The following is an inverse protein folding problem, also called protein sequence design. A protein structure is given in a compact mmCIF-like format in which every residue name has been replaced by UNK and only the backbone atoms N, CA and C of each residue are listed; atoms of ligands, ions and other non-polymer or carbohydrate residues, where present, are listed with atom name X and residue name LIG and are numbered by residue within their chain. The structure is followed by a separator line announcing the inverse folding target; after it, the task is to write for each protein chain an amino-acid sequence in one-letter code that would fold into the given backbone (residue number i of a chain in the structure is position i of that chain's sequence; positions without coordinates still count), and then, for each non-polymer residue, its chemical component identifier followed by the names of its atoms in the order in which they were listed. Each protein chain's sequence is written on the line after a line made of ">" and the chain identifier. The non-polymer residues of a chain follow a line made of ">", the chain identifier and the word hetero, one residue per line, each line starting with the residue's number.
data_IF_246948085384
#
_entry.id   IF_246948085384
#
_cell.length_a   1.000
_cell.length_b   1.000
_cell.length_c   1.000
_cell.angle_alpha   90.00
_cell.angle_beta   90.00
_cell.angle_gamma   90.00
#
_symmetry.space_group_name_H-M   'P 1'
#
loop_
_entity.id
_entity.type
_entity.pdbx_description
1 polymer ?
#
# COMPACT_ATOMS: atom_id res chain seq x y z
N UNK A 1 14.33 46.51 -19.87
CA UNK A 1 16.06 45.76 -20.12
C UNK A 1 15.45 44.21 -21.06
N UNK A 2 16.41 44.61 -22.39
CA UNK A 2 16.54 43.67 -23.58
C UNK A 2 16.59 42.71 -22.84
N UNK A 3 16.13 41.39 -22.73
CA UNK A 3 16.21 39.96 -22.51
C UNK A 3 17.49 39.39 -23.35
N UNK A 4 18.62 39.72 -23.23
CA UNK A 4 19.44 38.44 -24.32
C UNK A 4 19.73 37.32 -23.86
N UNK A 5 19.12 36.20 -24.06
CA UNK A 5 19.57 34.72 -23.66
C UNK A 5 21.11 34.85 -24.06
N UNK A 6 21.87 35.09 -23.05
CA UNK A 6 23.62 34.57 -23.66
C UNK A 6 23.71 32.91 -23.20
N UNK A 7 23.62 32.21 -24.70
CA UNK A 7 23.70 30.76 -25.02
C UNK A 7 25.09 30.72 -24.60
N UNK A 8 25.31 29.33 -23.93
CA UNK A 8 26.42 29.07 -23.14
C UNK A 8 27.81 28.05 -23.74
N UNK A 9 27.21 28.35 -25.13
CA UNK A 9 28.09 27.63 -25.99
C UNK A 9 27.91 28.00 -27.39
N UNK A 10 28.91 27.99 -28.62
CA UNK A 10 29.19 28.41 -29.91
C UNK A 10 27.95 27.27 -30.50
N UNK A 11 28.05 25.82 -30.52
CA UNK A 11 27.39 24.85 -30.97
C UNK A 11 25.65 25.05 -30.57
N UNK A 12 25.37 25.34 -29.33
CA UNK A 12 24.25 25.79 -29.02
C UNK A 12 23.72 27.14 -30.07
N UNK A 13 24.31 27.77 -30.13
CA UNK A 13 24.00 29.60 -30.65
C UNK A 13 24.09 28.93 -32.03
N UNK A 14 24.44 28.22 -33.11
CA UNK A 14 24.33 27.85 -34.52
C UNK A 14 23.71 27.44 -34.57
N UNK A 15 22.91 26.37 -33.34
CA UNK A 15 21.39 25.20 -33.82
C UNK A 15 20.06 26.35 -33.65
N UNK A 16 20.39 27.05 -32.49
CA UNK A 16 19.32 27.87 -32.42
C UNK A 16 19.08 28.95 -33.68
N UNK A 17 19.75 29.22 -34.33
CA UNK A 17 20.19 29.95 -35.42
C UNK A 17 19.13 29.16 -36.66
N UNK A 18 19.64 27.89 -36.69
CA UNK A 18 19.03 27.08 -37.56
C UNK A 18 18.17 26.59 -37.30
N UNK A 19 17.14 26.87 -36.35
CA UNK A 19 15.39 26.77 -35.74
C UNK A 19 15.06 28.29 -35.95
N UNK A 20 15.72 29.11 -36.33
CA UNK A 20 14.97 30.90 -36.70
C UNK A 20 14.85 31.66 -35.28
N UNK A 21 15.69 31.15 -34.50
CA UNK A 21 15.79 31.68 -33.67
C UNK A 21 16.18 33.60 -33.81
N UNK A 22 15.99 34.50 -33.11
CA UNK A 22 16.53 35.62 -33.21
C UNK A 22 16.76 35.93 -31.91
N UNK A 23 17.91 36.53 -31.64
CA UNK A 23 18.39 37.35 -30.57
C UNK A 23 18.01 38.49 -29.95
N UNK A 24 17.46 38.28 -28.80
CA UNK A 24 16.55 39.40 -28.12
C UNK A 24 14.55 39.62 -28.71
N UNK A 25 14.16 38.21 -29.69
CA UNK A 25 13.30 37.78 -29.61
C UNK A 25 12.66 36.23 -28.59
N UNK A 26 11.95 36.76 -27.62
CA UNK A 26 11.59 35.62 -26.54
C UNK A 26 10.25 34.56 -27.23
N UNK A 27 10.05 33.47 -27.06
CA UNK A 27 9.11 32.22 -27.54
C UNK A 27 7.61 32.96 -27.11
N UNK A 28 6.79 33.20 -28.04
CA UNK A 28 5.75 33.37 -27.86
C UNK A 28 4.86 34.49 -28.70
N UNK A 29 3.43 34.37 -28.91
CA UNK A 29 3.05 34.54 -29.63
C UNK A 29 3.46 36.17 -30.72
N UNK A 30 4.15 37.23 -29.43
CA UNK A 30 4.56 38.55 -30.24
C UNK A 30 5.58 38.88 -30.16
N UNK A 31 6.55 38.01 -29.64
CA UNK A 31 7.65 37.78 -29.55
C UNK A 31 8.29 38.21 -28.01
N UNK A 32 7.83 38.33 -27.23
CA UNK A 32 7.94 39.19 -25.73
C UNK A 32 9.23 37.97 -24.81
N UNK A 33 8.46 37.01 -25.05
CA UNK A 33 9.26 35.73 -24.31
C UNK A 33 8.51 35.53 -22.41
N UNK A 34 8.29 34.48 -22.02
CA UNK A 34 7.95 33.87 -20.72
C UNK A 34 8.93 34.84 -20.03
N UNK A 35 9.07 36.54 -19.79
CA UNK A 35 10.13 37.00 -18.93
C UNK A 35 9.98 36.51 -17.10
N UNK A 36 8.74 35.97 -16.80
CA UNK A 36 8.49 35.24 -15.27
C UNK A 36 8.83 33.88 -15.08
N UNK A 37 9.24 33.07 -14.18
CA UNK A 37 9.53 31.85 -14.45
C UNK A 37 7.70 31.00 -14.34
N UNK A 38 7.92 30.06 -14.99
CA UNK A 38 6.33 29.59 -15.17
C UNK A 38 6.39 28.68 -14.01
N UNK A 39 5.42 29.01 -13.57
CA UNK A 39 4.92 28.55 -11.78
C UNK A 39 4.30 27.60 -12.23
N UNK A 40 4.77 26.19 -11.69
CA UNK A 40 3.52 25.06 -12.17
C UNK A 40 1.87 25.16 -11.26
N UNK A 41 1.39 25.91 -11.80
CA UNK A 41 -0.13 25.72 -10.89
C UNK A 41 -0.54 24.08 -11.14
N UNK A 42 0.20 23.60 -9.77
CA UNK A 42 -1.01 22.37 -9.47
C UNK A 42 -2.46 22.49 -9.44
N UNK A 43 -2.92 22.05 -10.69
CA UNK A 43 -4.54 21.57 -10.33
C UNK A 43 -4.46 20.80 -9.44
N UNK A 44 -5.06 20.22 -8.03
CA UNK A 44 -5.48 19.65 -7.52
C UNK A 44 -6.39 18.74 -8.39
N UNK A 45 -6.01 17.54 -8.84
CA UNK A 45 -6.43 16.28 -9.75
C UNK A 45 -7.62 15.56 -8.61
N UNK A 46 -9.10 15.71 -8.53
CA UNK A 46 -9.81 15.24 -8.08
C UNK A 46 -10.17 13.95 -8.26
N UNK A 47 -9.24 12.89 -9.11
CA UNK A 47 -8.96 11.73 -9.33
C UNK A 47 -7.72 11.05 -9.80
N UNK A 48 -7.26 10.20 -9.41
CA UNK A 48 -6.20 9.55 -9.92
C UNK A 48 -7.45 8.47 -10.91
N UNK A 49 -6.96 8.47 -11.94
CA UNK A 49 -7.51 7.67 -13.32
C UNK A 49 -5.90 7.40 -13.60
N UNK A 50 -5.09 6.07 -12.90
CA UNK A 50 -3.64 5.04 -13.36
C UNK A 50 -4.12 4.30 -14.43
N UNK A 51 -3.51 5.08 -15.62
CA UNK A 51 -3.68 4.43 -16.95
C UNK A 51 -2.87 3.20 -16.69
N UNK A 52 -2.73 1.94 -17.34
CA UNK A 52 -1.81 1.50 -17.69
C UNK A 52 -0.10 1.86 -17.99
N UNK A 53 0.42 1.67 -17.35
CA UNK A 53 2.35 1.83 -17.32
C UNK A 53 2.79 2.51 -16.01
N UNK A 54 2.16 2.59 -14.92
CA UNK A 54 3.17 3.03 -13.71
C UNK A 54 4.01 2.17 -13.34
N UNK A 55 5.08 2.31 -13.59
CA UNK A 55 6.44 2.10 -13.04
C UNK A 55 6.85 3.65 -11.85
N UNK A 56 6.58 2.73 -10.50
CA UNK A 56 7.27 3.46 -9.73
C UNK A 56 8.78 4.08 -9.35
N UNK A 57 9.30 4.33 -10.83
CA UNK A 57 10.52 4.98 -10.85
C UNK A 57 10.49 6.15 -11.85
N UNK A 58 10.46 7.72 -11.58
CA UNK A 58 10.66 7.86 -12.68
C UNK A 58 11.26 8.59 -13.01
N UNK A 59 11.36 8.63 -14.66
CA UNK A 59 12.52 9.14 -15.46
C UNK A 59 13.10 10.02 -15.21
N UNK A 60 14.23 10.00 -14.09
CA UNK A 60 15.00 10.99 -13.91
C UNK A 60 15.34 12.44 -15.08
N UNK A 61 14.80 13.20 -15.04
CA UNK A 61 14.60 14.04 -15.71
C UNK A 61 15.62 15.43 -15.52
N UNK A 62 16.47 15.29 -14.51
CA UNK A 62 16.98 16.11 -13.91
C UNK A 62 15.99 17.42 -13.43
N UNK A 63 14.89 17.26 -13.42
CA UNK A 63 14.36 18.51 -12.42
C UNK A 63 13.56 17.91 -11.36
N UNK A 64 14.47 18.88 -10.42
CA UNK A 64 14.05 18.57 -8.99
C UNK A 64 12.80 18.72 -8.75
N UNK A 65 11.85 18.05 -8.25
CA UNK A 65 10.62 17.66 -8.45
C UNK A 65 10.59 18.22 -6.90
N UNK A 66 10.03 19.47 -6.56
CA UNK A 66 9.87 19.49 -5.10
C UNK A 66 9.04 18.11 -4.15
N UNK A 67 9.01 17.95 -2.89
CA UNK A 67 8.92 16.69 -2.40
C UNK A 67 7.32 16.80 -2.25
N UNK A 68 6.35 16.17 -2.63
CA UNK A 68 4.90 16.04 -2.44
C UNK A 68 4.68 16.77 -1.23
N UNK A 69 3.85 18.09 -1.25
CA UNK A 69 3.38 18.70 -0.06
C UNK A 69 3.17 17.81 1.02
N UNK A 70 3.28 17.66 2.20
CA UNK A 70 2.69 16.63 3.20
C UNK A 70 1.12 17.07 2.75
N UNK A 71 0.18 16.21 2.46
CA UNK A 71 -1.21 15.79 2.23
C UNK A 71 -1.64 16.57 3.18
N UNK A 72 -2.44 17.41 4.08
CA UNK A 72 -3.24 18.06 5.50
C UNK A 72 -3.64 16.55 5.56
N UNK A 73 -3.76 16.39 6.88
CA UNK A 73 -4.27 15.64 7.68
C UNK A 73 -5.94 15.59 7.52
N UNK A 74 -6.23 16.97 7.40
CA UNK A 74 -7.62 17.30 7.71
C UNK A 74 -8.02 16.85 5.86
N UNK A 75 -7.31 16.87 5.00
CA UNK A 75 -8.13 16.65 3.54
C UNK A 75 -8.25 14.96 3.54
N UNK A 76 -7.19 14.63 4.13
CA UNK A 76 -7.41 12.87 4.14
C UNK A 76 -8.65 12.67 4.98
N UNK A 77 -9.28 13.45 6.17
CA UNK A 77 -9.93 13.06 7.01
C UNK A 77 -11.25 13.31 6.29
N UNK A 78 -11.27 14.13 5.53
CA UNK A 78 -12.40 14.88 4.48
C UNK A 78 -13.05 13.73 2.98
N UNK A 79 -12.14 13.31 3.04
CA UNK A 79 -12.16 12.47 2.14
C UNK A 79 -12.69 10.85 2.36
N UNK A 80 -12.26 10.19 3.91
CA UNK A 80 -12.50 9.59 4.63
C UNK A 80 -14.49 9.73 4.87
N UNK A 81 -14.31 11.00 5.38
CA UNK A 81 -15.79 11.00 5.45
C UNK A 81 -16.25 11.15 4.15
N UNK A 82 -16.21 11.42 3.31
CA UNK A 82 -16.89 11.73 2.15
C UNK A 82 -17.03 10.30 1.22
N UNK A 83 -15.37 9.08 1.80
CA UNK A 83 -15.81 8.16 1.04
C UNK A 83 -16.95 7.10 2.02
N UNK A 84 -17.00 7.30 2.95
CA UNK A 84 -17.99 6.54 3.88
C UNK A 84 -19.43 6.78 3.45
N UNK A 85 -19.57 8.16 3.97
CA UNK A 85 -21.07 8.44 2.84
C UNK A 85 -21.68 8.36 1.46
N UNK A 86 -20.50 7.98 1.03
CA UNK A 86 -20.86 7.50 -0.62
C UNK A 86 -21.37 5.82 -0.52
N UNK A 87 -20.53 5.36 0.62
CA UNK A 87 -20.58 3.84 0.34
C UNK A 87 -22.11 3.65 1.24
N UNK A 88 -22.80 4.54 2.28
CA UNK A 88 -23.60 4.24 3.14
C UNK A 88 -24.91 4.94 2.14
N UNK A 89 -24.70 5.75 1.12
CA UNK A 89 -25.44 6.10 -0.10
C UNK A 89 -26.02 4.54 -0.73
N UNK A 90 -24.91 4.18 -0.86
CA UNK A 90 -24.62 2.91 -1.97
C UNK A 90 -25.48 1.66 -1.64
N UNK A 91 -25.49 1.70 -0.13
CA UNK A 91 -25.96 0.20 0.14
C UNK A 91 -26.84 0.75 0.69
N UNK A 92 -27.91 1.37 0.96
CA UNK A 92 -29.31 2.19 1.02
C UNK A 92 -30.01 2.02 -0.44
N UNK A 93 -29.56 1.87 -1.28
CA UNK A 93 -29.93 2.15 -2.68
C UNK A 93 -30.26 1.28 -3.08
N UNK A 94 -28.68 -0.11 -3.08
CA UNK A 94 -29.10 -1.13 -3.25
C UNK A 94 -30.09 -2.19 -2.86
N UNK A 95 -29.92 -1.99 -1.23
CA UNK A 95 -30.83 -3.11 -0.10
C UNK A 95 -32.71 -2.47 -0.55
N UNK A 96 -32.70 -0.95 -1.20
CA UNK A 96 -34.35 -0.79 -1.46
C UNK A 96 -34.74 -1.06 -2.70
N UNK A 97 -33.55 -1.71 -3.76
CA UNK A 97 -34.05 -1.69 -5.05
C UNK A 97 -34.24 -3.51 -4.48
N UNK A 98 -33.05 -4.05 -4.13
CA UNK A 98 -33.29 -5.78 -3.60
C UNK A 98 -34.71 -5.84 -3.21
N UNK A 99 -35.13 -4.86 -1.96
CA UNK A 99 -36.46 -5.43 -1.13
C UNK A 99 -37.58 -5.32 -2.02
N UNK A 100 -37.51 -4.24 -3.24
CA UNK A 100 -38.08 -3.73 -4.12
C UNK A 100 -38.77 -5.32 -5.47
N UNK A 101 -37.42 -5.61 -5.53
CA UNK A 101 -37.26 -6.86 -6.46
C UNK A 101 -38.03 -8.02 -5.94
N UNK A 102 -37.91 -8.15 -4.43
CA UNK A 102 -38.28 -9.71 -4.14
C UNK A 102 -39.93 -9.25 -3.88
N UNK A 103 -40.47 -8.29 -3.63
CA UNK A 103 -41.76 -7.96 -3.88
C UNK A 103 -42.13 -8.17 -4.78
N UNK A 104 -41.97 -7.98 -5.82
CA UNK A 104 -42.08 -8.37 -6.87
C UNK A 104 -42.48 -9.49 -7.37
N UNK A 105 -41.19 -10.63 -6.70
CA UNK A 105 -41.08 -11.72 -7.23
C UNK A 105 -42.42 -12.58 -6.13
N UNK A 106 -43.34 -11.84 -5.85
CA UNK A 106 -44.32 -12.43 -4.49
C UNK A 106 -43.90 -12.25 -3.24
N UNK A 107 -43.06 -12.01 -2.80
CA UNK A 107 -42.81 -11.34 -0.98
C UNK A 107 -43.58 -10.65 -0.14
N UNK A 108 -44.77 -11.01 -0.05
CA UNK A 108 -45.39 -9.62 0.54
C UNK A 108 -45.29 -10.34 1.81
N UNK A 109 -44.90 -10.26 2.72
CA UNK A 109 -44.16 -10.52 4.15
C UNK A 109 -43.59 -9.29 5.05
N UNK A 110 -44.63 -9.15 5.95
CA UNK A 110 -44.89 -8.45 6.45
C UNK A 110 -43.12 -7.42 7.09
N UNK A 111 -42.23 -8.48 7.26
CA UNK A 111 -41.06 -7.98 7.63
C UNK A 111 -40.83 -7.61 6.09
N UNK A 112 -40.49 -7.95 5.20
CA UNK A 112 -40.49 -7.03 3.43
C UNK A 112 -41.19 -5.58 3.65
N UNK A 113 -41.91 -5.04 4.07
CA UNK A 113 -42.96 -4.09 4.19
C UNK A 113 -42.42 -3.17 5.21
N UNK A 114 -41.98 -3.72 6.52
CA UNK A 114 -41.10 -3.13 7.34
C UNK A 114 -40.17 -2.47 6.78
N UNK A 115 -39.19 -3.58 6.29
CA UNK A 115 -37.95 -3.03 6.18
C UNK A 115 -37.63 -2.30 4.88
N UNK A 116 -38.93 -2.28 3.80
CA UNK A 116 -39.05 -1.56 3.12
C UNK A 116 -38.88 0.29 3.84
N UNK A 117 -39.92 0.03 4.50
CA UNK A 117 -40.56 1.34 5.58
C UNK A 117 -39.22 2.21 6.06
N UNK A 118 -38.00 0.85 6.84
CA UNK A 118 -37.04 1.61 7.74
C UNK A 118 -36.40 2.38 6.70
N UNK A 119 -36.12 1.30 5.70
CA UNK A 119 -34.76 1.87 4.96
C UNK A 119 -35.02 3.42 4.21
N UNK A 120 -36.62 3.38 3.83
CA UNK A 120 -36.85 4.29 2.73
C UNK A 120 -36.79 5.17 4.25
N UNK A 121 -36.82 5.54 5.39
CA UNK A 121 -37.10 6.34 6.84
C UNK A 121 -35.58 7.11 6.76
N UNK A 122 -34.53 6.05 6.72
CA UNK A 122 -33.22 6.23 6.87
C UNK A 122 -32.79 7.09 5.57
N UNK A 123 -33.32 6.48 4.54
CA UNK A 123 -32.66 7.07 2.89
C UNK A 123 -33.22 8.87 3.11
N UNK A 124 -34.23 9.35 3.80
CA UNK A 124 -34.67 10.49 3.63
C UNK A 124 -33.77 10.96 5.14
N UNK A 125 -33.44 10.22 6.13
CA UNK A 125 -32.68 10.89 7.04
C UNK A 125 -31.17 11.07 6.58
N UNK A 126 -30.72 10.27 5.90
CA UNK A 126 -28.96 10.39 4.94
C UNK A 126 -29.18 11.47 4.31
N UNK A 127 -30.49 12.62 3.98
CA UNK A 127 -30.43 13.87 3.09
C UNK A 127 -29.93 15.17 4.07
N UNK A 128 -30.43 14.56 5.47
CA UNK A 128 -29.58 16.32 6.09
C UNK A 128 -28.57 16.05 6.29
N UNK A 129 -28.51 17.09 7.62
CA UNK A 129 -26.87 17.10 8.27
C UNK A 129 -26.04 15.69 8.58
N UNK A 130 -25.20 15.42 8.53
CA UNK A 130 -24.84 13.94 7.99
C UNK A 130 -23.44 13.72 9.25
N UNK A 131 -23.54 12.43 9.77
CA UNK A 131 -22.98 11.68 10.43
C UNK A 131 -22.12 10.74 9.62
N UNK A 132 -21.28 10.62 8.91
CA UNK A 132 -21.05 8.55 8.41
C UNK A 132 -21.06 7.71 9.58
N UNK A 133 -21.56 6.76 9.35
CA UNK A 133 -21.55 5.41 10.15
C UNK A 133 -22.60 5.17 11.57
N UNK A 134 -23.51 5.99 10.58
CA UNK A 134 -24.52 5.94 11.49
C UNK A 134 -26.41 5.31 10.72
N UNK A 135 -25.96 4.89 9.55
CA UNK A 135 -26.92 4.06 8.87
C UNK A 135 -27.38 2.84 9.32
N UNK A 136 -26.73 2.09 9.81
CA UNK A 136 -27.34 0.71 10.69
C UNK A 136 -28.07 1.27 11.93
N UNK A 137 -27.51 1.90 12.62
CA UNK A 137 -28.28 2.63 14.16
C UNK A 137 -29.23 3.38 14.06
N UNK A 138 -29.78 3.73 12.64
CA UNK A 138 -31.40 4.06 11.92
C UNK A 138 -32.00 3.44 11.81
N UNK A 139 -31.91 1.81 11.23
CA UNK A 139 -32.65 0.81 10.88
C UNK A 139 -33.22 0.34 12.51
N UNK A 140 -34.43 -0.04 13.02
CA UNK A 140 -35.42 -0.81 13.87
C UNK A 140 -34.19 -1.61 13.90
N UNK A 141 -34.09 -2.91 15.07
CA UNK A 141 -33.24 -4.08 15.42
C UNK A 141 -33.92 -4.73 14.52
N UNK A 142 -34.76 -5.62 14.28
CA UNK A 142 -35.68 -6.61 13.82
C UNK A 142 -35.24 -5.88 12.36
N UNK A 143 -35.72 -5.06 11.77
CA UNK A 143 -35.53 -4.92 9.93
C UNK A 143 -34.14 -4.89 10.04
N UNK A 144 -33.56 -4.35 10.91
CA UNK A 144 -31.74 -4.81 10.51
C UNK A 144 -31.15 -6.15 10.28
N UNK A 145 -31.59 -7.53 11.06
CA UNK A 145 -31.62 -8.19 11.15
C UNK A 145 -31.91 -8.97 9.86
N UNK A 146 -33.40 -8.66 10.12
CA UNK A 146 -34.07 -9.69 8.63
C UNK A 146 -33.35 -8.92 7.18
N UNK A 147 -32.66 -8.18 6.92
CA UNK A 147 -31.87 -7.30 5.98
C UNK A 147 -30.68 -7.87 5.99
N UNK A 148 -30.02 -7.94 6.85
CA UNK A 148 -29.08 -9.16 6.92
C UNK A 148 -28.99 -10.21 7.07
N UNK A 149 -29.96 -10.67 7.75
CA UNK A 149 -29.71 -12.57 7.26
C UNK A 149 -30.56 -12.95 6.13
N UNK A 150 -31.94 -12.49 5.44
CA UNK A 150 -32.35 -12.89 4.50
C UNK A 150 -32.40 -12.16 3.38
N UNK A 151 -31.86 -10.57 3.44
CA UNK A 151 -31.55 -9.85 2.06
C UNK A 151 -29.90 -10.26 1.44
N UNK A 152 -29.39 -9.89 2.45
CA UNK A 152 -27.56 -9.51 2.02
C UNK A 152 -26.93 -11.04 2.26
N UNK A 153 -27.03 -11.90 3.20
CA UNK A 153 -26.09 -12.85 3.35
C UNK A 153 -26.78 -14.09 2.10
N UNK A 154 -27.47 -14.31 1.71
CA UNK A 154 -27.68 -15.26 0.41
C UNK A 154 -27.03 -14.35 -0.67
N UNK A 155 -27.13 -13.65 -1.09
CA UNK A 155 -26.35 -12.89 -1.95
C UNK A 155 -24.56 -12.68 -1.61
N UNK A 156 -24.10 -12.51 -0.63
CA UNK A 156 -22.84 -12.80 -0.14
C UNK A 156 -22.03 -13.73 -0.31
N UNK A 157 -23.14 -14.92 0.15
CA UNK A 157 -22.54 -16.46 -0.33
C UNK A 157 -22.26 -16.94 -1.15
N UNK A 158 -23.73 -16.67 -2.25
CA UNK A 158 -23.29 -16.44 -3.65
C UNK A 158 -21.95 -15.67 -4.44
N UNK A 159 -22.10 -14.45 -4.23
CA UNK A 159 -20.90 -13.80 -4.72
C UNK A 159 -19.55 -14.11 -4.02
N UNK A 160 -19.33 -14.48 -2.80
CA UNK A 160 -18.07 -15.21 -2.90
C UNK A 160 -18.07 -16.24 -3.49
N UNK A 161 -18.80 -17.18 -3.26
CA UNK A 161 -18.43 -18.65 -4.41
C UNK A 161 -18.23 -18.04 -5.35
N UNK A 162 -18.76 -17.45 -6.33
CA UNK A 162 -18.39 -16.87 -7.68
C UNK A 162 -16.99 -15.84 -8.03
N UNK A 163 -16.47 -15.25 -7.02
CA UNK A 163 -15.67 -14.84 -6.81
C UNK A 163 -13.86 -15.33 -7.05
N UNK A 164 -13.30 -14.56 -8.13
CA UNK A 164 -12.01 -15.16 -8.29
C UNK A 164 -11.03 -14.16 -7.57
N UNK A 165 -10.10 -14.47 -7.01
CA UNK A 165 -8.86 -13.52 -6.46
C UNK A 165 -7.84 -13.09 -7.58
N UNK A 166 -8.25 -13.53 -8.55
CA UNK A 166 -7.02 -13.57 -9.65
C UNK A 166 -6.79 -11.65 -10.53
N UNK A 167 -7.22 -11.11 -10.20
CA UNK A 167 -6.56 -9.71 -10.74
C UNK A 167 -7.27 -8.52 -10.14
N UNK A 168 -6.69 -7.86 -9.32
CA UNK A 168 -6.44 -6.68 -8.36
C UNK A 168 -8.05 -5.82 -8.79
N UNK A 169 -8.86 -6.12 -7.77
CA UNK A 169 -9.85 -5.77 -6.79
C UNK A 169 -9.67 -5.12 -5.97
N UNK A 170 -9.38 -3.91 -5.45
CA UNK A 170 -8.33 -3.11 -4.55
C UNK A 170 -9.87 -3.12 -3.47
N UNK A 171 -11.18 -3.12 -3.26
CA UNK A 171 -12.44 -3.21 -2.85
C UNK A 171 -12.67 -4.89 -2.90
N UNK A 172 -12.71 -5.90 -3.02
CA UNK A 172 -13.58 -6.82 -3.25
C UNK A 172 -14.46 -6.84 -3.88
N UNK A 173 -15.04 -5.48 -4.63
CA UNK A 173 -15.88 -5.06 -5.45
C UNK A 173 -16.97 -5.72 -6.42
N UNK A 174 -18.20 -6.07 -4.87
CA UNK A 174 -19.75 -6.32 -5.57
C UNK A 174 -20.38 -7.22 -4.66
N UNK A 175 -19.53 -7.88 -3.87
CA UNK A 175 -19.87 -8.57 -3.20
C UNK A 175 -20.15 -8.13 -1.53
N UNK A 176 -18.95 -7.55 -1.18
CA UNK A 176 -18.64 -7.47 0.37
C UNK A 176 -18.96 -5.51 0.44
N UNK A 177 -17.99 -5.34 -0.38
CA UNK A 177 -17.87 -3.39 -0.35
C UNK A 177 -19.45 -2.87 -0.01
N UNK A 178 -20.39 -3.28 -0.56
CA UNK A 178 -21.98 -2.12 -0.76
C UNK A 178 -22.30 -2.71 0.85
N UNK A 179 -22.11 -3.65 1.27
CA UNK A 179 -23.05 -4.22 2.53
C UNK A 179 -21.53 -3.65 3.91
N UNK A 180 -20.90 -3.21 3.83
CA UNK A 180 -19.70 -3.15 4.77
C UNK A 180 -20.07 -1.74 5.79
N UNK A 181 -21.30 -0.69 5.28
CA UNK A 181 -21.82 -0.11 6.15
C UNK A 181 -23.58 -0.50 7.13
N UNK A 182 -23.17 -1.52 6.82
CA UNK A 182 -24.28 -2.60 7.92
C UNK A 182 -23.87 -4.00 8.53
N UNK A 183 -23.08 -4.53 7.75
CA UNK A 183 -22.84 -5.52 8.84
C UNK A 183 -21.58 -5.26 9.50
N UNK A 184 -20.75 -4.08 9.30
CA UNK A 184 -19.33 -3.05 9.73
C UNK A 184 -18.36 -3.82 8.87
N UNK A 185 -18.16 -5.48 9.59
CA UNK A 185 -17.19 -6.90 9.46
C UNK A 185 -17.55 -7.45 8.23
N UNK A 186 -16.65 -8.88 7.84
CA UNK A 186 -17.18 -9.85 7.23
C UNK A 186 -17.29 -10.85 8.22
N UNK A 187 -18.77 -11.44 7.71
CA UNK A 187 -19.43 -12.57 8.83
C UNK A 187 -18.67 -13.24 8.80
N UNK A 188 -18.98 -13.71 10.22
CA UNK A 188 -17.60 -15.57 10.56
C UNK A 188 -17.51 -16.55 9.63
N UNK A 189 -19.24 -16.73 9.21
CA UNK A 189 -19.67 -17.54 8.17
C UNK A 189 -18.92 -17.96 6.72
N UNK A 190 -18.78 -16.63 6.27
CA UNK A 190 -17.40 -16.55 5.10
C UNK A 190 -16.08 -17.13 5.34
N UNK A 191 -15.46 -16.56 6.41
CA UNK A 191 -13.94 -16.72 6.47
C UNK A 191 -13.86 -17.45 5.73
N UNK A 192 -14.51 -19.08 6.22
CA UNK A 192 -13.31 -20.57 5.63
C UNK A 192 -13.61 -20.20 3.82
N UNK A 193 -14.47 -19.94 3.67
CA UNK A 193 -14.61 -19.29 1.88
C UNK A 193 -13.92 -18.33 1.64
N UNK A 194 -13.37 -17.83 2.50
CA UNK A 194 -12.56 -16.11 1.64
C UNK A 194 -11.28 -16.56 2.39
N UNK A 195 -10.94 -17.49 3.25
CA UNK A 195 -9.42 -17.43 3.15
C UNK A 195 -9.06 -19.16 2.50
N UNK A 196 -9.86 -20.17 2.21
CA UNK A 196 -9.30 -20.82 1.32
C UNK A 196 -9.55 -20.34 -0.10
N UNK A 197 -9.95 -19.22 -0.70
CA UNK A 197 -9.43 -18.15 -2.06
C UNK A 197 -8.20 -17.56 -2.17
N UNK A 198 -8.19 -16.99 -0.69
CA UNK A 198 -7.07 -16.31 -1.18
C UNK A 198 -5.73 -16.90 -0.68
N UNK A 199 -5.47 -17.86 0.09
CA UNK A 199 -4.45 -18.94 0.38
C UNK A 199 -3.73 -18.81 -0.67
N UNK A 200 -2.05 -18.82 -0.53
CA UNK A 200 -1.36 -18.97 -1.64
C UNK A 200 -1.64 -17.64 -3.16
N UNK A 201 -2.03 -16.65 -2.55
CA UNK A 201 -2.07 -15.24 -3.40
C UNK A 201 -1.00 -14.34 -3.41
N UNK A 202 -1.00 -13.25 -4.08
CA UNK A 202 -0.16 -12.35 -3.65
C UNK A 202 -0.32 -11.33 -2.36
N UNK A 203 0.25 -10.54 -2.14
CA UNK A 203 0.28 -9.35 -1.10
C UNK A 203 -0.89 -8.79 -1.62
N UNK A 204 -0.97 -8.32 -2.80
CA UNK A 204 -2.35 -6.95 -3.21
C UNK A 204 -3.29 -8.03 -2.88
N UNK A 205 -3.92 -9.50 -3.35
CA UNK A 205 -5.14 -10.15 -2.57
C UNK A 205 -5.19 -10.17 -1.59
N UNK A 206 -3.82 -10.23 -0.40
CA UNK A 206 -4.18 -10.68 1.27
C UNK A 206 -4.11 -9.78 1.95
N UNK A 207 -3.48 -8.77 1.50
CA UNK A 207 -3.22 -7.46 2.50
C UNK A 207 -4.35 -6.96 3.00
N UNK A 208 -5.49 -6.63 2.26
CA UNK A 208 -6.66 -6.00 2.17
C UNK A 208 -7.41 -6.71 3.11
N UNK A 209 -7.64 -8.25 3.45
CA UNK A 209 -8.45 -8.74 4.58
C UNK A 209 -8.14 -8.56 5.61
N UNK A 210 -6.36 -8.20 6.28
CA UNK A 210 -5.87 -7.80 7.74
C UNK A 210 -7.17 -7.02 8.30
N UNK A 211 -7.80 -5.97 7.79
CA UNK A 211 -8.75 -5.27 8.13
C UNK A 211 -10.45 -5.63 7.72
N UNK A 212 -10.16 -7.11 7.33
CA UNK A 212 -11.92 -7.50 7.19
C UNK A 212 -12.03 -8.69 8.29
N UNK A 213 -11.13 -9.34 8.65
CA UNK A 213 -10.85 -10.72 9.25
C UNK A 213 -10.34 -10.28 10.72
N UNK A 214 -11.09 -10.40 11.97
CA UNK A 214 -10.95 -10.20 12.97
C UNK A 214 -9.77 -10.49 13.54
N UNK A 215 -9.24 -9.90 14.63
CA UNK A 215 -7.50 -10.10 15.07
C UNK A 215 -7.03 -11.71 15.06
N UNK A 216 -8.02 -12.58 15.61
CA UNK A 216 -8.00 -13.85 15.99
C UNK A 216 -7.68 -14.76 15.04
N UNK A 217 -9.00 -14.08 13.64
CA UNK A 217 -9.16 -15.46 12.70
C UNK A 217 -7.67 -15.12 11.53
N UNK A 218 -7.29 -13.41 11.86
CA UNK A 218 -6.29 -12.97 10.65
C UNK A 218 -4.55 -13.55 11.52
N UNK A 219 -4.66 -14.18 13.13
CA UNK A 219 -3.68 -14.68 13.40
C UNK A 219 -3.30 -15.85 13.07
N UNK A 220 -4.68 -16.55 13.12
CA UNK A 220 -4.77 -18.17 12.54
C UNK A 220 -4.62 -18.37 11.14
N UNK A 221 -4.95 -17.58 10.50
CA UNK A 221 -4.72 -17.40 8.64
C UNK A 221 -3.17 -17.46 8.75
N UNK A 222 -2.86 -16.46 9.31
CA UNK A 222 -1.02 -15.68 9.07
C UNK A 222 -0.18 -17.01 9.54
N UNK A 223 -0.14 -17.53 10.27
CA UNK A 223 0.23 -18.54 10.72
C UNK A 223 0.25 -20.07 9.96
N UNK A 224 -0.61 -20.74 9.37
CA UNK A 224 -1.08 -21.55 8.56
C UNK A 224 -0.97 -20.86 6.98
N UNK A 225 -1.10 -19.82 6.20
CA UNK A 225 -0.60 -19.44 4.88
C UNK A 225 0.24 -18.48 5.00
N UNK A 226 0.29 -17.47 5.91
CA UNK A 226 1.57 -16.42 5.36
C UNK A 226 2.97 -16.95 6.00
N UNK A 227 3.27 -17.40 7.17
CA UNK A 227 4.37 -17.87 7.91
C UNK A 227 5.35 -18.59 7.23
N UNK A 228 4.85 -19.86 6.72
CA UNK A 228 5.38 -21.25 6.18
C UNK A 228 5.81 -20.22 4.60
N UNK A 229 5.16 -19.78 3.86
CA UNK A 229 5.68 -18.89 2.28
C UNK A 229 6.48 -18.31 3.03
N UNK A 230 6.80 -17.09 4.41
CA UNK A 230 8.06 -16.23 4.47
C UNK A 230 9.27 -17.00 4.97
N UNK A 231 8.85 -18.39 5.53
CA UNK A 231 9.97 -19.26 5.85
C UNK A 231 10.12 -19.79 4.77
N UNK A 232 9.70 -20.05 4.14
CA UNK A 232 10.53 -20.56 2.49
C UNK A 232 11.04 -20.00 2.37
N UNK A 233 11.08 -18.62 1.47
CA UNK A 233 11.52 -17.20 1.14
C UNK A 233 12.95 -17.18 2.08
N UNK A 234 12.72 -17.11 3.17
CA UNK A 234 14.02 -16.73 4.36
C UNK A 234 15.11 -17.87 3.88
N UNK A 235 14.41 -19.44 3.49
CA UNK A 235 15.34 -20.71 3.51
C UNK A 235 16.39 -20.92 1.87
N UNK A 236 15.41 -20.40 1.05
CA UNK A 236 15.77 -20.68 -0.50
C UNK A 236 16.78 -18.90 -0.87
N UNK A 237 16.56 -18.07 -0.08
CA UNK A 237 16.73 -16.97 -0.33
C UNK A 237 19.00 -17.19 -0.49
N UNK A 238 19.04 -15.85 -1.28
CA UNK A 238 20.58 -15.98 -2.26
C UNK A 238 20.93 -14.65 -1.87
N UNK A 239 22.15 -14.97 -1.11
CA UNK A 239 22.45 -12.89 -0.61
C UNK A 239 24.30 -13.33 -1.33
N UNK A 240 23.69 -12.38 -2.40
CA UNK A 240 24.78 -12.34 -3.36
C UNK A 240 25.48 -10.73 -3.63
N UNK A 241 26.61 -10.37 -2.60
CA UNK A 241 27.03 -8.93 -3.10
C UNK A 241 27.94 -8.91 -4.19
N UNK A 242 27.73 -7.65 -4.45
CA UNK A 242 27.72 -5.85 -4.37
C UNK A 242 26.25 -5.98 -4.92
N UNK A 243 25.67 -6.94 -5.82
CA UNK A 243 24.55 -6.94 -6.40
C UNK A 243 23.53 -8.01 -5.90
N UNK A 244 22.90 -7.44 -5.08
CA UNK A 244 21.94 -8.18 -4.71
C UNK A 244 20.29 -8.47 -6.45
N UNK A 245 20.27 -9.80 -6.30
CA UNK A 245 19.18 -9.89 -7.32
C UNK A 245 17.55 -10.38 -7.04
N UNK A 246 18.15 -11.26 -6.27
CA UNK A 246 16.89 -12.39 -5.22
C UNK A 246 16.64 -11.18 -4.79
N UNK A 247 14.77 -11.09 -5.35
CA UNK A 247 13.70 -9.99 -4.47
C UNK A 247 13.28 -11.04 -3.02
N UNK A 248 13.21 -12.35 -2.20
CA UNK A 248 13.04 -12.48 -1.50
C UNK A 248 12.66 -11.94 0.14
N UNK A 249 14.09 -11.09 0.10
CA UNK A 249 14.20 -11.08 1.28
C UNK A 249 13.16 -9.27 1.34
N UNK A 250 12.64 -8.92 0.20
CA UNK A 250 12.01 -7.64 0.19
C UNK A 250 10.66 -7.94 -0.05
N UNK A 251 10.15 -9.04 -0.77
CA UNK A 251 9.09 -9.79 -0.61
C UNK A 251 8.41 -10.16 0.98
N UNK A 252 9.68 -10.39 1.68
CA UNK A 252 9.63 -11.20 3.24
C UNK A 252 8.84 -9.45 4.06
N UNK A 253 10.34 -8.47 3.70
CA UNK A 253 10.11 -7.23 4.31
C UNK A 253 8.19 -6.49 4.08
N UNK A 254 8.08 -6.72 2.57
CA UNK A 254 6.16 -6.33 1.91
C UNK A 254 6.09 -7.42 2.95
N UNK A 255 5.86 -8.13 3.40
CA UNK A 255 4.83 -9.30 4.16
C UNK A 255 4.93 -8.82 5.60
N UNK A 256 6.01 -8.45 6.06
CA UNK A 256 5.97 -8.28 7.51
C UNK A 256 5.35 -7.48 8.34
N UNK A 257 4.72 -6.40 8.02
CA UNK A 257 3.56 -5.41 8.29
C UNK A 257 2.41 -6.04 8.73
N UNK A 258 1.96 -7.35 8.25
CA UNK A 258 0.59 -7.99 7.66
C UNK A 258 0.78 -8.85 9.06
N UNK A 259 1.96 -9.52 9.63
CA UNK A 259 2.23 -10.56 11.05
C UNK A 259 2.95 -9.96 12.00
N UNK A 260 2.94 -10.57 13.01
CA UNK A 260 3.37 -10.21 14.33
C UNK A 260 5.11 -9.98 14.33
N UNK A 261 6.04 -8.80 14.64
CA UNK A 261 7.35 -8.60 14.23
C UNK A 261 8.22 -10.12 14.89
N UNK A 262 7.78 -10.52 16.05
CA UNK A 262 8.82 -11.44 16.90
C UNK A 262 8.52 -12.53 15.87
N UNK A 263 7.38 -12.95 14.97
CA UNK A 263 7.33 -14.07 13.95
C UNK A 263 8.00 -14.45 13.01
N UNK A 264 8.20 -13.04 12.44
CA UNK A 264 9.25 -12.81 11.41
C UNK A 264 10.47 -12.74 12.19
N UNK A 265 11.02 -12.68 13.15
CA UNK A 265 12.53 -12.35 13.87
C UNK A 265 12.57 -14.28 14.38
N UNK A 266 11.38 -15.01 14.86
CA UNK A 266 11.66 -16.11 14.52
C UNK A 266 12.15 -16.75 13.30
N UNK A 267 11.89 -16.37 11.99
CA UNK A 267 11.73 -17.24 11.12
C UNK A 267 13.37 -16.47 10.52
N UNK A 268 13.57 -15.28 10.61
CA UNK A 268 15.31 -15.01 10.37
C UNK A 268 16.32 -15.91 11.23
N UNK A 269 16.00 -16.01 12.56
CA UNK A 269 16.71 -16.73 13.47
C UNK A 269 16.48 -17.89 12.73
N UNK A 270 15.71 -18.97 12.95
CA UNK A 270 15.23 -20.14 12.82
C UNK A 270 16.25 -20.46 11.25
N UNK A 271 15.96 -19.87 10.39
CA UNK A 271 16.41 -20.05 9.09
C UNK A 271 18.07 -19.54 9.01
N UNK A 272 18.32 -19.30 9.55
CA UNK A 272 20.30 -18.56 9.71
C UNK A 272 20.65 -17.54 8.75
N UNK A 273 19.37 -16.44 8.87
CA UNK A 273 19.15 -15.26 7.79
C UNK A 273 20.56 -14.36 8.17
N UNK A 274 20.80 -14.03 9.57
CA UNK A 274 22.29 -13.34 9.90
C UNK A 274 23.49 -14.37 9.28
N UNK A 275 23.44 -15.63 9.80
CA UNK A 275 24.95 -16.20 9.53
C UNK A 275 25.04 -16.24 7.62
N UNK A 276 24.32 -16.30 6.90
CA UNK A 276 24.05 -16.53 5.38
C UNK A 276 24.69 -14.92 5.04
N UNK A 277 23.99 -13.69 5.63
CA UNK A 277 24.41 -12.74 5.50
C UNK A 277 25.92 -12.32 5.80
N UNK A 278 26.08 -12.21 6.81
CA UNK A 278 27.72 -11.79 7.71
C UNK A 278 28.42 -13.03 6.55
N UNK A 279 28.11 -14.48 6.37
CA UNK A 279 28.97 -14.91 5.91
C UNK A 279 29.05 -14.79 4.28
N UNK A 280 28.29 -14.12 3.68
CA UNK A 280 28.05 -13.48 2.29
C UNK A 280 28.95 -11.80 1.91
N UNK A 281 29.13 -11.28 3.37
CA UNK A 281 29.81 -10.23 3.25
C UNK A 281 31.12 -10.66 3.65
N UNK A 282 31.71 -11.78 4.18
CA UNK A 282 33.06 -11.82 4.99
C UNK A 282 33.42 -12.61 3.46
N UNK A 283 33.12 -13.30 2.73
CA UNK A 283 33.70 -13.56 1.40
C UNK A 283 33.66 -12.91 0.56
N UNK A 284 32.69 -12.17 0.41
CA UNK A 284 32.95 -10.88 -0.47
C UNK A 284 33.99 -9.68 -0.46
N UNK A 285 34.26 -9.31 1.04
CA UNK A 285 35.38 -8.93 1.73
C UNK A 285 36.74 -9.48 0.87
N UNK A 286 36.93 -10.88 1.47
CA UNK A 286 38.02 -11.34 1.14
C UNK A 286 38.32 -11.92 -0.33
N UNK A 287 37.32 -12.02 -1.42
CA UNK A 287 37.47 -12.02 -2.73
C UNK A 287 37.70 -11.27 -3.39
N UNK A 288 37.08 -10.08 -3.03
CA UNK A 288 37.18 -8.77 -3.99
C UNK A 288 37.52 -7.19 -3.66
N UNK A 289 38.05 -7.82 -2.17
CA UNK A 289 38.69 -6.77 -1.66
C UNK A 289 37.93 -4.93 -2.08
N UNK A 290 36.28 -4.80 -1.87
CA UNK A 290 35.98 -4.00 -2.56
C UNK A 290 35.92 -2.12 -1.63
N UNK A 291 35.90 -1.39 -2.21
CA UNK A 291 36.34 -0.57 -0.95
C UNK A 291 35.64 0.04 0.20
N UNK A 292 35.98 0.60 1.17
CA UNK A 292 35.41 0.84 2.55
C UNK A 292 33.92 1.85 2.17
N UNK A 293 33.97 2.40 0.99
CA UNK A 293 32.75 2.99 0.94
C UNK A 293 31.90 2.34 0.32
N UNK A 294 32.15 1.28 -0.81
CA UNK A 294 31.39 0.19 -1.18
C UNK A 294 30.88 -0.67 -0.32
N UNK A 295 31.44 -1.18 0.67
CA UNK A 295 30.92 -1.97 1.48
C UNK A 295 30.63 -1.85 3.15
N UNK A 296 30.11 -0.49 2.63
CA UNK A 296 29.72 0.23 4.11
C UNK A 296 28.16 0.37 3.34
N UNK A 297 28.19 1.09 2.06
CA UNK A 297 26.82 1.27 0.85
C UNK A 297 26.13 -0.21 1.09
N UNK A 298 27.11 -0.85 0.84
CA UNK A 298 26.07 -2.53 0.58
C UNK A 298 25.07 -2.74 2.26
N UNK A 299 25.80 -2.84 3.15
CA UNK A 299 25.56 -2.99 4.36
C UNK A 299 24.17 -1.90 4.93
N UNK A 300 24.56 -0.61 5.07
CA UNK A 300 23.27 0.22 4.86
C UNK A 300 22.80 0.08 3.95
N UNK A 301 22.59 -0.32 3.02
CA UNK A 301 21.71 -0.60 1.86
C UNK A 301 20.85 -1.71 2.09
N UNK A 302 21.11 -2.67 3.17
CA UNK A 302 20.37 -3.99 3.55
C UNK A 302 19.58 -3.51 4.95
N UNK A 303 20.38 -2.65 5.42
CA UNK A 303 19.33 -1.87 6.68
C UNK A 303 18.26 -1.09 6.64
N UNK A 304 18.20 -0.65 5.49
CA UNK A 304 17.24 0.35 4.71
C UNK A 304 16.26 -0.62 4.26
N UNK A 305 16.27 -1.82 4.06
CA UNK A 305 15.24 -2.63 3.56
C UNK A 305 14.38 -3.38 4.33
N UNK A 306 14.87 -3.62 5.89
CA UNK A 306 14.42 -3.68 7.05
C UNK A 306 13.26 -2.94 7.78
N UNK A 307 12.11 -3.25 7.98
CA UNK A 307 10.81 -2.21 8.50
C UNK A 307 11.45 -1.85 9.73
N UNK A 308 10.30 -0.93 10.14
CA UNK A 308 10.65 -0.26 11.61
C UNK A 308 10.40 -0.89 12.53
N UNK A 309 9.57 -1.96 12.53
CA UNK A 309 8.95 -1.87 13.91
C UNK A 309 10.21 -3.97 13.98
N UNK A 310 11.12 -4.35 12.72
CA UNK A 310 12.39 -5.23 13.15
C UNK A 310 13.27 -4.08 13.44
N UNK A 311 14.09 -2.93 12.89
CA UNK A 311 14.82 -2.43 13.44
C UNK A 311 14.69 -1.72 14.96
N UNK A 312 13.67 -2.12 15.64
CA UNK A 312 13.70 -1.83 16.99
C UNK A 312 14.07 -2.71 18.02
N UNK A 313 14.02 -3.95 17.47
CA UNK A 313 14.74 -5.18 17.67
C UNK A 313 16.17 -5.24 18.11
N UNK A 314 16.61 -5.10 19.07
CA UNK A 314 18.35 -5.11 19.39
C UNK A 314 19.03 -6.35 18.96
N UNK A 315 18.54 -7.34 18.98
CA UNK A 315 19.43 -8.46 17.91
C UNK A 315 19.21 -8.15 16.48
N UNK A 316 18.75 -7.59 15.97
CA UNK A 316 18.63 -6.99 14.32
C UNK A 316 19.81 -6.01 14.32
N UNK A 317 19.95 -4.97 14.98
CA UNK A 317 20.75 -3.94 15.30
C UNK A 317 21.95 -4.82 15.57
N UNK A 318 22.39 -5.02 16.86
CA UNK A 318 23.28 -6.24 16.82
C UNK A 318 23.83 -6.60 15.34
N UNK A 319 23.27 -7.77 15.09
CA UNK A 319 23.87 -8.35 13.58
C UNK A 319 24.25 -7.38 12.78
N UNK A 320 23.43 -6.38 12.27
CA UNK A 320 23.67 -5.05 11.24
C UNK A 320 24.75 -4.49 12.00
N UNK A 321 25.22 -4.02 13.24
CA UNK A 321 26.14 -3.21 13.24
C UNK A 321 27.13 -4.18 13.39
N UNK A 322 27.61 -5.58 14.14
CA UNK A 322 28.73 -6.46 13.65
C UNK A 322 29.03 -6.49 12.35
N UNK A 323 28.02 -6.74 10.90
CA UNK A 323 28.43 -6.64 9.76
C UNK A 323 29.25 -5.10 9.27
N UNK A 324 28.90 -4.03 10.09
CA UNK A 324 29.60 -2.92 9.92
C UNK A 324 31.23 -2.69 10.13
N UNK A 325 31.10 -3.21 11.78
CA UNK A 325 32.63 -3.59 12.31
C UNK A 325 33.21 -4.79 11.61
N UNK A 326 32.40 -5.56 10.76
CA UNK A 326 33.25 -6.07 9.67
C UNK A 326 34.26 -5.74 8.64
N UNK A 327 33.28 -4.53 7.88
CA UNK A 327 33.69 -3.78 7.29
C UNK A 327 34.81 -2.91 7.24
N UNK A 328 34.78 -1.84 8.68
CA UNK A 328 36.08 -1.31 9.36
C UNK A 328 36.93 -2.22 10.64
N UNK A 329 38.11 -2.69 10.02
CA UNK A 329 38.63 -3.68 10.94
C UNK A 329 39.15 -2.83 12.42
N UNK A 330 39.04 -1.02 11.63
CA UNK A 330 40.25 -0.14 12.48
C UNK A 330 39.52 -0.04 14.14
N UNK A 331 38.10 -0.24 13.69
CA UNK A 331 37.36 -0.24 15.26
C UNK A 331 37.71 -1.68 15.95
N UNK A 332 38.09 -2.49 15.57
CA UNK A 332 38.33 -3.97 15.82
C UNK A 332 39.64 -4.02 16.33
N UNK A 333 40.85 -2.93 15.99
CA UNK A 333 42.40 -3.48 16.82
C UNK A 333 42.01 -1.61 17.66
N UNK A 334 41.38 -0.69 17.36
CA UNK A 334 41.19 0.38 18.85
C UNK A 334 40.58 -0.76 19.91
N UNK A 335 39.46 -1.28 19.78
CA UNK A 335 38.92 -1.71 21.17
C UNK A 335 39.94 -2.78 21.87
N UNK A 336 40.61 -3.67 21.03
CA UNK A 336 41.72 -4.63 21.22
C UNK A 336 42.98 -3.77 21.98
N UNK A 337 42.96 -2.55 21.44
CA UNK A 337 44.75 -2.20 21.91
C UNK A 337 44.01 -0.96 23.36
N UNK A 338 42.70 -0.83 23.76
CA UNK A 338 41.77 -0.36 24.72
C UNK A 338 42.33 -1.56 25.85
N UNK A 339 41.58 -2.75 25.67
CA UNK A 339 41.65 -3.52 26.58
C UNK A 339 43.07 -4.70 26.95
N UNK A 340 43.52 -3.91 26.20
CA UNK A 340 45.35 -4.10 27.06
C UNK A 340 46.14 -3.03 27.66
N UNK A 341 45.19 -1.83 28.22
CA UNK A 341 45.87 -1.59 29.36
C UNK A 341 44.81 -1.52 30.30
#
# INVERSE_FOLDING_TARGET
>A
MSGSLAFPSRAVANMMRRWNYREGSGLGAQGQGIVLPIRAVVRVRRRPKAGLGYREKPYDNGLHVPPEPPVDEECREWEDIARAMRLETECCETILALLHDMRLQRDDSVETADALKAVAKSKKALRGKRVPGTFKARLPPSAARYIIEQVIMPRMVAGVREWKPSSWDPDCGDWLRPWIPLIGHLPESLYDIVESKISNCGYEVVSPWKEYLNPVQWDTFSKRDILPYLTRLVREMRITPPKQTDPSFRTVMLWAPLVRAQDVMSILEAERFFDKWEGALRRWLQAAKPSLGEATAWCTGWKKLFTPELLTDESVLAHLDAGLDMVDPVMQDLDSLFSKL
#
